data_IF_988820272848
#
_entry.id   IF_988820272848
#
_cell.length_a   1.000
_cell.length_b   1.000
_cell.length_c   1.000
_cell.angle_alpha   90.00
_cell.angle_beta   90.00
_cell.angle_gamma   90.00
#
_symmetry.space_group_name_H-M   'P 1'
#
loop_
_entity.id
_entity.type
_entity.pdbx_description
1 polymer ?
#
# COMPACT_ATOMS: atom_id res chain seq x y z
N UNK A 1 16.72 10.44 5.33
CA UNK A 1 16.12 8.75 4.75
C UNK A 1 14.56 9.13 4.86
N UNK A 2 14.08 9.16 6.01
CA UNK A 2 12.43 9.28 6.61
C UNK A 2 11.88 10.53 6.00
N UNK A 3 12.68 11.54 5.48
CA UNK A 3 11.95 12.88 5.06
C UNK A 3 11.74 12.73 3.85
N UNK A 4 12.35 12.05 2.92
CA UNK A 4 12.50 11.61 1.41
C UNK A 4 10.88 11.13 1.26
N UNK A 5 11.08 9.76 1.90
CA UNK A 5 10.02 8.85 1.56
C UNK A 5 8.26 9.68 1.83
N UNK A 6 8.32 10.19 3.26
CA UNK A 6 7.15 10.68 3.43
C UNK A 6 6.54 11.97 2.11
N UNK A 7 8.22 12.98 1.54
CA UNK A 7 7.39 13.32 0.53
C UNK A 7 7.35 12.80 -0.56
N UNK A 8 7.80 11.81 -0.80
CA UNK A 8 7.66 10.83 -2.58
C UNK A 8 5.89 10.60 -2.21
N UNK A 9 5.21 9.79 -0.95
CA UNK A 9 4.19 9.67 -1.02
C UNK A 9 3.01 10.55 -1.10
N UNK A 10 3.22 12.06 -0.21
CA UNK A 10 2.54 13.09 -0.32
C UNK A 10 2.59 13.82 -1.62
N UNK A 11 3.74 13.59 -2.23
CA UNK A 11 3.91 13.88 -3.82
C UNK A 11 2.86 12.89 -5.09
N UNK A 12 2.91 11.93 -4.63
CA UNK A 12 2.25 11.16 -5.17
C UNK A 12 0.82 11.04 -4.98
N UNK A 13 0.33 11.15 -4.08
CA UNK A 13 -1.23 11.67 -3.77
C UNK A 13 -1.77 12.92 -3.58
N UNK A 14 -0.68 14.22 -3.85
CA UNK A 14 -0.47 15.33 -4.73
C UNK A 14 -0.66 15.43 -6.32
N UNK A 15 -0.53 14.61 -6.53
CA UNK A 15 -0.61 14.24 -8.14
C UNK A 15 0.61 14.90 -9.04
N UNK A 16 1.90 14.87 -8.16
CA UNK A 16 2.89 15.52 -8.89
C UNK A 16 4.15 14.08 -8.82
N UNK A 17 3.63 13.57 -10.18
CA UNK A 17 3.82 12.11 -10.63
C UNK A 17 5.10 12.54 -11.06
N UNK A 18 5.86 13.23 -12.15
CA UNK A 18 6.67 13.69 -12.79
C UNK A 18 8.44 13.67 -11.55
N UNK A 19 7.73 14.59 -10.47
CA UNK A 19 9.06 14.77 -9.28
C UNK A 19 8.92 13.32 -8.28
N UNK A 20 7.98 12.38 -7.86
CA UNK A 20 7.70 11.27 -7.93
C UNK A 20 8.71 9.84 -8.25
N UNK A 21 8.23 10.13 -9.85
CA UNK A 21 9.06 9.27 -10.55
C UNK A 21 11.06 9.19 -10.40
N UNK A 22 11.56 10.71 -10.10
CA UNK A 22 12.93 11.12 -10.26
C UNK A 22 13.51 10.45 -8.49
N UNK A 23 12.43 11.10 -7.79
CA UNK A 23 12.76 10.68 -6.04
C UNK A 23 12.72 9.06 -5.85
N UNK A 24 12.04 8.15 -6.87
CA UNK A 24 11.76 6.86 -6.79
C UNK A 24 13.28 6.13 -7.25
N UNK A 25 13.77 6.54 -8.08
CA UNK A 25 14.85 6.23 -8.78
C UNK A 25 15.82 6.15 -7.69
N UNK A 26 15.73 7.35 -7.40
CA UNK A 26 17.05 8.10 -6.41
C UNK A 26 17.04 6.77 -4.69
N UNK A 27 16.00 6.81 -4.61
CA UNK A 27 15.41 5.53 -3.48
C UNK A 27 15.71 4.24 -3.50
N UNK A 28 15.26 3.61 -4.49
CA UNK A 28 15.68 2.43 -5.11
C UNK A 28 17.19 2.32 -5.13
N UNK A 29 18.21 2.83 -5.51
CA UNK A 29 19.51 2.54 -5.73
C UNK A 29 20.40 2.93 -3.89
N UNK A 30 19.25 3.96 -3.28
CA UNK A 30 20.10 3.77 -1.67
C UNK A 30 19.36 2.55 -0.99
N UNK A 31 18.46 1.95 -1.24
CA UNK A 31 18.18 1.16 -0.06
C UNK A 31 18.83 -0.49 -0.21
N UNK A 32 20.12 -0.65 -1.07
CA UNK A 32 21.00 -1.48 -0.57
C UNK A 32 21.60 -1.28 0.43
N UNK A 33 21.24 -0.92 1.48
CA UNK A 33 21.97 -0.49 2.64
C UNK A 33 21.51 -0.79 4.08
N UNK A 34 19.88 0.01 4.46
CA UNK A 34 19.60 -0.31 5.99
C UNK A 34 18.28 0.30 5.54
N UNK A 35 17.40 -0.57 6.53
CA UNK A 35 16.23 -0.25 7.17
C UNK A 35 14.89 -0.40 6.77
N UNK A 36 13.62 -0.74 7.97
CA UNK A 36 12.59 -1.39 7.23
C UNK A 36 11.47 -0.43 7.06
N UNK A 37 12.01 1.10 7.57
CA UNK A 37 10.74 2.10 6.95
C UNK A 37 11.15 2.40 5.47
N UNK A 38 12.11 2.46 4.83
CA UNK A 38 12.46 2.64 4.11
C UNK A 38 11.60 1.59 2.86
N UNK A 39 11.85 0.61 3.02
CA UNK A 39 11.39 -0.91 2.05
C UNK A 39 9.70 -0.52 1.86
N UNK A 40 8.97 0.17 2.86
CA UNK A 40 7.59 -0.03 3.11
C UNK A 40 7.24 0.90 2.16
N UNK A 41 7.80 2.24 2.38
CA UNK A 41 7.43 3.51 1.16
C UNK A 41 7.86 3.14 -0.05
N UNK A 42 8.55 2.37 -0.76
CA UNK A 42 9.60 2.62 -1.67
C UNK A 42 8.21 1.38 -1.98
N UNK A 43 8.01 0.10 -1.69
CA UNK A 43 7.43 -1.25 -2.34
C UNK A 43 6.20 -0.38 -2.86
N UNK A 44 5.12 0.46 -1.76
CA UNK A 44 3.98 1.39 -2.60
C UNK A 44 3.59 2.13 -3.45
N UNK A 45 5.35 2.60 -3.44
CA UNK A 45 5.48 3.82 -4.98
C UNK A 45 6.24 2.87 -6.05
N UNK A 46 6.73 1.95 -5.61
CA UNK A 46 7.02 1.31 -7.42
C UNK A 46 5.91 0.60 -7.46
N UNK A 47 4.98 0.13 -6.90
CA UNK A 47 3.73 -0.75 -7.48
C UNK A 47 2.95 0.75 -8.15
N UNK A 48 2.72 1.96 -7.24
CA UNK A 48 1.97 2.71 -7.76
C UNK A 48 2.52 3.18 -9.54
N UNK A 49 3.71 3.55 -9.45
CA UNK A 49 4.37 4.24 -10.34
C UNK A 49 4.75 2.68 -11.73
N UNK A 50 4.25 1.51 -11.27
CA UNK A 50 4.84 0.33 -12.64
C UNK A 50 6.28 -0.08 -12.51
N UNK A 51 6.57 0.12 -11.33
CA UNK A 51 8.10 -0.12 -11.11
C UNK A 51 8.66 -1.21 -10.25
N UNK A 52 7.88 -2.16 -10.39
CA UNK A 52 7.95 -3.41 -9.17
C UNK A 52 9.07 -4.28 -9.49
N UNK A 53 9.57 -4.23 -10.95
CA UNK A 53 10.53 -5.29 -11.40
C UNK A 53 12.26 -4.61 -11.09
N UNK A 54 11.98 -3.21 -10.86
CA UNK A 54 13.24 -2.48 -10.73
C UNK A 54 13.70 -2.84 -9.15
N UNK A 55 12.80 -2.73 -8.49
CA UNK A 55 12.59 -2.52 -7.06
C UNK A 55 12.41 -4.19 -6.69
N UNK A 56 12.40 -5.06 -7.13
CA UNK A 56 12.66 -6.73 -7.23
C UNK A 56 14.04 -6.66 -6.94
N UNK A 57 14.57 -6.56 -8.10
CA UNK A 57 15.94 -7.01 -8.55
C UNK A 57 17.12 -6.23 -7.39
N UNK A 58 16.64 -5.03 -6.78
CA UNK A 58 17.22 -4.53 -5.91
C UNK A 58 17.38 -4.69 -4.14
N UNK A 59 16.37 -5.64 -4.28
CA UNK A 59 15.50 -6.08 -3.25
C UNK A 59 16.37 -7.62 -3.00
N UNK A 60 16.32 -8.38 -4.11
CA UNK A 60 17.24 -9.27 -4.14
C UNK A 60 18.64 -10.26 -3.46
N UNK A 61 19.04 -8.97 -2.88
CA UNK A 61 19.86 -8.72 -1.84
C UNK A 61 19.94 -8.82 -0.50
N UNK A 62 18.68 -8.39 0.28
CA UNK A 62 18.76 -8.25 1.36
C UNK A 62 17.31 -9.46 1.91
N UNK A 63 17.45 -10.05 2.58
CA UNK A 63 17.10 -11.24 2.97
C UNK A 63 15.50 -11.42 3.95
N UNK A 64 15.81 -10.17 5.12
CA UNK A 64 14.77 -10.74 6.14
C UNK A 64 13.48 -10.17 6.36
N UNK A 65 13.39 -9.34 5.73
CA UNK A 65 11.48 -8.64 5.51
C UNK A 65 10.72 -8.20 4.16
N UNK A 66 10.96 -9.10 3.33
CA UNK A 66 10.72 -9.08 2.08
C UNK A 66 9.31 -9.70 2.18
N UNK A 67 8.68 -10.13 2.72
CA UNK A 67 7.62 -11.34 2.36
C UNK A 67 6.37 -10.35 2.45
N UNK A 68 6.35 -9.42 3.42
CA UNK A 68 4.90 -8.55 2.86
C UNK A 68 4.81 -7.58 1.96
N UNK A 69 6.41 -7.34 1.74
CA UNK A 69 6.52 -6.02 0.66
C UNK A 69 6.19 -6.57 -0.71
N UNK A 70 7.32 -8.00 -0.60
CA UNK A 70 6.88 -8.83 -1.83
C UNK A 70 5.87 -9.16 -2.54
N UNK A 71 4.48 -9.60 -1.09
CA UNK A 71 3.14 -9.47 -1.90
C UNK A 71 2.68 -8.11 -2.38
N UNK A 72 2.91 -7.17 -1.92
CA UNK A 72 2.28 -6.14 -2.51
C UNK A 72 2.67 -5.95 -4.04
N UNK A 73 3.92 -5.78 -4.06
CA UNK A 73 4.71 -5.87 -5.48
C UNK A 73 4.02 -7.33 -6.41
N UNK A 74 4.30 -8.29 -5.71
CA UNK A 74 3.16 -9.51 -6.54
C UNK A 74 1.09 -8.58 -6.81
N UNK A 75 0.90 -7.84 -6.22
CA UNK A 75 -0.79 -7.00 -6.03
C UNK A 75 -1.37 -8.22 -5.47
N UNK A 76 -0.70 -8.99 -4.33
CA UNK A 76 -1.44 -10.33 -3.82
C UNK A 76 -1.62 -9.06 -2.42
N UNK A 77 -2.49 -8.29 -2.78
CA UNK A 77 -2.85 -7.42 -1.59
C UNK A 77 -4.09 -8.26 -0.65
N UNK A 78 -4.25 -9.26 -0.45
CA UNK A 78 -5.01 -9.66 0.18
C UNK A 78 -4.37 -10.74 1.32
N UNK A 79 -2.83 -11.58 0.71
CA UNK A 79 -1.93 -11.75 1.44
C UNK A 79 -0.79 -10.54 2.27
N UNK A 80 -0.96 -9.65 1.17
CA UNK A 80 -0.14 -8.93 1.91
C UNK A 80 -0.65 -8.12 3.38
N UNK A 81 -2.12 -7.86 3.41
CA UNK A 81 -2.74 -7.22 4.46
C UNK A 81 -2.72 -8.54 5.66
N UNK A 82 -3.25 -9.59 5.69
CA UNK A 82 -2.61 -10.92 6.59
C UNK A 82 -1.20 -10.50 7.56
N UNK A 83 0.03 -11.00 6.31
CA UNK A 83 1.40 -10.17 6.80
C UNK A 83 1.38 -8.96 7.71
N UNK A 84 1.01 -7.52 7.11
CA UNK A 84 1.16 -6.54 7.71
C UNK A 84 0.16 -6.70 9.19
N UNK A 85 -0.97 -7.22 9.15
CA UNK A 85 -1.68 -7.48 10.57
C UNK A 85 -1.24 -8.46 11.27
N UNK A 86 -0.68 -9.29 11.16
CA UNK A 86 0.51 -10.28 11.84
C UNK A 86 1.51 -9.56 12.75
N UNK A 87 2.08 -8.40 11.68
CA UNK A 87 3.42 -7.97 12.46
C UNK A 87 2.75 -6.72 13.14
N UNK A 88 1.51 -6.13 12.93
CA UNK A 88 0.92 -4.92 13.86
C UNK A 88 1.29 -3.92 13.08
N UNK A 89 1.76 -3.53 11.61
CA UNK A 89 2.25 -2.62 10.96
C UNK A 89 1.06 -1.45 10.13
N UNK A 90 1.20 -0.58 10.54
CA UNK A 90 0.05 0.21 9.95
C UNK A 90 -0.38 -0.02 8.43
N UNK A 91 0.31 -0.37 7.53
CA UNK A 91 0.67 -1.16 6.12
C UNK A 91 -0.53 -1.98 5.75
N UNK A 92 -1.50 -2.61 6.81
CA UNK A 92 -2.40 -3.40 6.49
C UNK A 92 -3.83 -2.62 6.45
N UNK A 93 -4.02 -1.62 7.17
CA UNK A 93 -5.29 -1.02 6.44
C UNK A 93 -5.38 -0.52 5.10
N UNK A 94 -4.14 -0.28 4.44
CA UNK A 94 -4.08 0.46 3.00
C UNK A 94 -4.30 -1.24 2.15
N UNK A 95 -3.65 -1.78 2.71
CA UNK A 95 -3.40 -3.49 1.89
C UNK A 95 -4.69 -3.76 2.38
N UNK A 96 -5.15 -3.93 3.04
CA UNK A 96 -7.06 -4.20 3.00
C UNK A 96 -7.95 -3.59 1.90
N UNK A 97 -7.68 -1.89 2.02
CA UNK A 97 -8.24 -1.17 1.01
C UNK A 97 -7.61 -1.50 -0.39
N UNK A 98 -6.58 -1.68 -0.79
CA UNK A 98 -5.80 -2.01 -2.09
C UNK A 98 -6.24 -3.46 -2.19
N UNK A 99 -6.74 -4.24 -1.56
CA UNK A 99 -7.40 -6.05 -1.92
C UNK A 99 -8.82 -5.39 -2.50
N UNK A 100 -9.21 -4.73 -1.48
CA UNK A 100 -10.76 -4.29 -1.61
C UNK A 100 -11.15 -4.08 -3.28
N UNK A 101 -9.99 -2.95 -3.53
CA UNK A 101 -10.26 -2.42 -5.06
C UNK A 101 -10.34 -3.38 -6.03
N UNK A 102 -9.12 -4.18 -6.12
CA UNK A 102 -8.72 -5.11 -6.85
C UNK A 102 -9.69 -6.50 -6.98
N UNK A 103 -10.82 -7.06 -5.72
CA UNK A 103 -11.58 -8.32 -5.73
C UNK A 103 -13.14 -7.07 -6.29
N UNK A 104 -13.09 -5.95 -6.09
CA UNK A 104 -13.81 -5.12 -6.93
C UNK A 104 -14.07 -5.13 -8.23
N UNK A 105 -13.13 -4.51 -8.97
CA UNK A 105 -12.56 -5.09 -10.10
C UNK A 105 -12.55 -6.44 -11.30
N UNK A 106 -12.39 -7.03 -10.33
CA UNK A 106 -12.55 -8.47 -10.15
C UNK A 106 -13.91 -9.44 -10.40
N UNK A 107 -14.85 -8.30 -9.77
CA UNK A 107 -15.93 -9.04 -9.82
C UNK A 107 -16.54 -9.78 -8.69
N UNK A 108 -15.45 -10.02 -7.53
CA UNK A 108 -15.40 -10.67 -6.08
C UNK A 108 -16.34 -9.99 -5.32
N UNK A 109 -17.23 -9.19 -5.41
CA UNK A 109 -17.81 -8.20 -4.57
C UNK A 109 -17.75 -8.66 -3.09
N UNK A 110 -18.16 -10.14 -2.68
CA UNK A 110 -18.28 -10.68 -1.16
C UNK A 110 -17.10 -10.91 -0.84
N UNK A 111 -16.03 -10.82 -1.31
CA UNK A 111 -14.50 -11.00 -0.80
C UNK A 111 -14.18 -10.03 -0.77
N UNK A 112 -14.53 -8.70 -1.31
CA UNK A 112 -14.22 -6.89 -1.66
C UNK A 112 -14.47 -6.69 0.31
N UNK A 113 -15.86 -7.32 0.19
CA UNK A 113 -16.76 -6.30 1.21
C UNK A 113 -15.92 -6.48 2.46
N UNK A 114 -15.32 -8.27 2.76
CA UNK A 114 -14.20 -8.23 4.09
C UNK A 114 -13.47 -7.79 4.15
N UNK A 115 -12.60 -7.42 3.18
CA UNK A 115 -11.39 -6.31 3.02
C UNK A 115 -11.89 -5.08 3.21
N UNK A 116 -12.47 -4.48 2.45
CA UNK A 116 -12.87 -2.88 2.30
C UNK A 116 -13.30 -2.50 4.54
N UNK A 117 -14.37 -3.22 4.35
CA UNK A 117 -15.03 -2.98 6.22
C UNK A 117 -13.58 -2.99 6.85
N UNK A 118 -12.95 -3.84 7.17
CA UNK A 118 -11.84 -4.37 7.89
C UNK A 118 -10.76 -2.83 7.45
N UNK A 119 -10.61 -2.76 6.29
CA UNK A 119 -9.79 -1.22 5.86
C UNK A 119 -10.30 -0.10 6.69
N UNK A 120 -12.18 0.35 6.55
CA UNK A 120 -12.78 1.28 7.19
C UNK A 120 -12.71 1.44 8.62
N UNK A 121 -12.88 -0.02 9.42
CA UNK A 121 -12.76 0.08 11.01
C UNK A 121 -11.31 0.06 11.36
N UNK A 122 -9.95 0.19 10.66
CA UNK A 122 -8.48 0.54 10.69
C UNK A 122 -8.31 1.81 10.36
N UNK A 123 -9.40 2.16 9.22
CA UNK A 123 -8.58 4.14 9.72
C UNK A 123 -9.16 4.69 10.37
N UNK A 124 -10.58 4.34 10.82
CA UNK A 124 -11.48 4.74 11.89
C UNK A 124 -10.46 4.90 13.06
N UNK A 125 -9.87 3.48 13.68
CA UNK A 125 -9.36 3.57 14.66
C UNK A 125 -8.00 4.15 14.83
N UNK A 126 -7.20 5.35 13.79
CA UNK A 126 -6.67 6.04 13.31
C UNK A 126 -7.02 7.40 13.41
N UNK A 127 -7.69 7.67 13.07
CA UNK A 127 -8.62 9.12 12.74
C UNK A 127 -7.94 9.43 11.17
N UNK A 128 -7.81 8.63 10.49
CA UNK A 128 -7.16 8.55 9.23
C UNK A 128 -8.60 9.18 8.18
N UNK A 129 -8.98 10.79 8.27
CA UNK A 129 -10.30 10.91 7.53
C UNK A 129 -10.41 11.51 6.33
N UNK A 130 -8.92 11.29 5.44
CA UNK A 130 -8.60 10.77 4.05
C UNK A 130 -9.03 9.74 3.61
N UNK A 131 -8.19 8.69 4.24
CA UNK A 131 -8.72 7.06 3.96
C UNK A 131 -9.95 6.56 4.68
N UNK A 132 -10.59 7.09 5.24
CA UNK A 132 -11.89 6.79 5.68
C UNK A 132 -13.01 7.16 4.52
N UNK A 133 -13.05 8.45 3.79
CA UNK A 133 -13.77 9.17 3.25
C UNK A 133 -13.77 8.25 1.73
N UNK A 134 -12.16 7.83 1.13
CA UNK A 134 -11.73 6.80 -0.04
C UNK A 134 -12.27 5.69 0.31
N UNK A 135 -12.77 4.80 1.51
CA UNK A 135 -12.84 3.66 1.72
C UNK A 135 -14.64 3.60 1.90
N UNK A 136 -15.26 4.28 2.23
CA UNK A 136 -16.52 4.86 2.18
C UNK A 136 -17.09 5.10 0.97
N UNK A 137 -16.45 6.08 0.00
CA UNK A 137 -16.75 6.02 -1.44
C UNK A 137 -16.48 4.73 -2.33
N UNK A 138 -15.92 4.06 -1.80
CA UNK A 138 -15.36 2.84 -2.69
C UNK A 138 -16.72 1.37 -2.20
N UNK A 139 -17.42 1.53 -1.15
CA UNK A 139 -17.88 0.91 -0.37
C UNK A 139 -19.68 1.13 -0.92
N UNK A 140 -19.98 2.73 -1.57
CA UNK A 140 -21.21 3.71 -2.19
C UNK A 140 -20.88 2.70 -3.37
N UNK A 141 -19.72 2.98 -4.16
CA UNK A 141 -19.76 2.50 -5.57
C UNK A 141 -20.10 1.47 -5.81
N UNK A 142 -19.61 0.02 -4.98
CA UNK A 142 -19.93 -1.29 -5.09
C UNK A 142 -21.05 -1.30 -4.14
N UNK A 143 -22.31 -0.79 -4.20
CA UNK A 143 -23.50 -1.40 -3.61
C UNK A 143 -23.30 -1.64 -2.07
N UNK A 144 -22.59 -1.77 -1.36
CA UNK A 144 -21.68 -2.41 -0.14
C UNK A 144 -22.47 -1.46 1.22
N UNK A 145 -22.43 -2.18 2.09
CA UNK A 145 -23.15 -1.28 3.75
C UNK A 145 -21.94 -0.12 3.92
N UNK A 146 -22.41 0.61 3.80
CA UNK A 146 -21.15 1.16 5.09
C UNK A 146 -21.23 1.97 7.15
N UNK A 147 -20.92 1.18 7.62
CA UNK A 147 -21.22 0.51 9.21
C UNK A 147 -20.92 2.29 9.71
N UNK A 148 -21.91 2.31 10.19
CA UNK A 148 -21.92 3.64 11.80
C UNK A 148 -21.01 3.58 12.29
#
# INVERSE_FOLDING_TARGET
MQTLSHSTIVSVELGRLEEARATVAELVELLGGTDVLGASEVAWVAEMLGAADALRTALAATPVWLEPYKTVLDRDFERAAELFAALGLVDEGYARFKAGEKLLAEGRASEADVHVHKALAFFRSLGATRYIRKTEALLTKAGLEIPA
#
